data_IF_006166732064
#
_entry.id   IF_006166732064
#
_cell.length_a   1.000
_cell.length_b   1.000
_cell.length_c   1.000
_cell.angle_alpha   90.00
_cell.angle_beta   90.00
_cell.angle_gamma   90.00
#
_symmetry.space_group_name_H-M   'P 1'
#
loop_
_entity.id
_entity.type
_entity.pdbx_description
1 polymer ?
#
# COMPACT_ATOMS: atom_id res chain seq x y z
N UNK A 1 23.64 13.00 -32.69
CA UNK A 1 21.82 13.08 -32.61
C UNK A 1 21.36 11.82 -31.76
N UNK A 2 21.77 10.51 -31.68
CA UNK A 2 21.50 9.88 -30.96
C UNK A 2 21.65 10.11 -29.21
N UNK A 3 22.89 10.53 -28.95
CA UNK A 3 22.94 10.86 -27.55
C UNK A 3 22.48 12.06 -26.72
N UNK A 4 21.67 12.77 -27.98
CA UNK A 4 20.92 13.79 -27.15
C UNK A 4 19.50 13.43 -27.27
N UNK A 5 19.03 13.05 -27.47
CA UNK A 5 17.72 11.74 -27.79
C UNK A 5 17.75 11.29 -26.41
N UNK A 6 18.68 10.29 -26.60
CA UNK A 6 18.86 9.68 -24.63
C UNK A 6 18.64 10.56 -23.94
N UNK A 7 19.85 11.99 -23.81
CA UNK A 7 19.85 12.83 -22.75
C UNK A 7 18.67 13.50 -22.25
N UNK A 8 17.75 13.59 -23.42
CA UNK A 8 16.16 14.62 -23.39
C UNK A 8 14.86 13.40 -22.25
N UNK A 9 15.40 12.07 -23.06
CA UNK A 9 14.36 10.69 -21.91
C UNK A 9 14.98 10.63 -21.03
N UNK A 10 16.03 10.44 -20.77
CA UNK A 10 16.59 10.61 -19.30
C UNK A 10 15.75 11.50 -18.57
N UNK A 11 16.26 13.03 -18.80
CA UNK A 11 16.37 14.04 -17.85
C UNK A 11 14.59 14.14 -17.87
N UNK A 12 14.03 14.00 -18.72
CA UNK A 12 12.30 14.02 -18.09
C UNK A 12 12.03 12.51 -17.31
N UNK A 13 12.73 11.64 -17.24
CA UNK A 13 11.69 10.12 -16.62
C UNK A 13 12.58 10.56 -14.97
N UNK A 14 13.51 11.42 -14.84
CA UNK A 14 14.39 11.89 -14.13
C UNK A 14 13.86 13.28 -13.27
N UNK A 15 12.72 13.65 -14.36
CA UNK A 15 11.86 14.98 -13.96
C UNK A 15 10.50 14.08 -13.17
N UNK A 16 10.20 13.26 -14.03
CA UNK A 16 9.29 12.33 -13.07
C UNK A 16 8.77 11.71 -12.15
N UNK A 17 10.30 11.22 -12.22
CA UNK A 17 10.61 10.57 -10.64
C UNK A 17 10.54 11.27 -9.75
N UNK A 18 11.10 12.70 -9.75
CA UNK A 18 11.20 14.01 -8.59
C UNK A 18 9.69 14.86 -8.55
N UNK A 19 8.75 14.26 -8.95
CA UNK A 19 7.40 14.69 -9.23
C UNK A 19 6.97 13.99 -8.37
N UNK A 20 6.81 12.46 -8.48
CA UNK A 20 6.54 11.51 -8.04
C UNK A 20 6.86 11.56 -6.63
N UNK A 21 8.34 11.60 -6.71
CA UNK A 21 8.82 11.83 -4.94
C UNK A 21 8.85 13.00 -4.12
N UNK A 22 7.97 14.27 -4.76
CA UNK A 22 7.38 15.41 -3.83
C UNK A 22 5.96 15.29 -3.62
N UNK A 23 5.04 14.75 -4.28
CA UNK A 23 3.93 13.99 -4.54
C UNK A 23 3.90 12.81 -3.30
N UNK A 24 4.47 11.97 -3.06
CA UNK A 24 4.17 11.05 -1.96
C UNK A 24 5.10 11.94 -0.84
N UNK A 25 6.17 12.78 -0.55
CA UNK A 25 5.99 13.28 0.42
C UNK A 25 5.25 14.45 1.22
N UNK A 26 4.43 15.00 -0.26
CA UNK A 26 3.28 16.21 0.47
C UNK A 26 2.23 15.04 1.06
N UNK A 27 1.72 13.88 0.17
CA UNK A 27 0.91 13.40 0.86
C UNK A 27 1.37 12.12 2.20
N UNK A 28 2.15 12.27 2.12
CA UNK A 28 2.51 11.59 3.66
C UNK A 28 2.63 12.99 4.84
N UNK A 29 3.23 13.93 4.59
CA UNK A 29 3.23 14.73 5.50
C UNK A 29 1.57 15.88 5.70
N UNK A 30 0.72 15.43 5.11
CA UNK A 30 -0.77 15.81 4.85
C UNK A 30 -1.89 14.73 5.81
N UNK A 31 -1.40 13.41 5.29
CA UNK A 31 -2.01 12.12 5.64
C UNK A 31 -1.51 11.28 6.48
N UNK A 32 -0.51 11.32 6.90
CA UNK A 32 0.14 10.28 7.44
C UNK A 32 0.71 10.85 8.98
N UNK A 33 0.43 11.86 9.37
CA UNK A 33 0.45 12.55 10.77
C UNK A 33 -0.85 12.39 11.57
N UNK A 34 -1.61 12.03 11.05
CA UNK A 34 -2.81 11.80 12.14
C UNK A 34 -3.20 10.89 12.86
N UNK A 35 -2.79 11.27 14.34
CA UNK A 35 -3.18 9.72 15.51
C UNK A 35 -4.08 9.26 15.20
N UNK A 36 -4.02 8.22 15.32
CA UNK A 36 -5.65 7.02 15.29
C UNK A 36 -6.26 7.10 16.50
N UNK A 37 -5.37 7.25 17.23
CA UNK A 37 -5.90 7.60 18.88
C UNK A 37 -6.97 6.17 19.11
N UNK A 38 -5.91 5.03 19.45
CA UNK A 38 -6.58 3.73 19.30
C UNK A 38 -7.01 3.40 21.00
N UNK A 39 -7.83 3.28 20.95
CA UNK A 39 -8.68 2.83 22.15
C UNK A 39 -8.50 0.50 22.61
N UNK A 40 -7.61 0.30 23.49
CA UNK A 40 -7.35 -1.38 23.61
C UNK A 40 -8.22 -1.61 24.34
N UNK A 41 -8.80 -2.54 23.99
CA UNK A 41 -10.41 -3.28 24.20
C UNK A 41 -9.45 -4.07 25.35
N UNK A 42 -8.28 -5.11 25.23
CA UNK A 42 -7.60 -6.17 25.69
C UNK A 42 -6.93 -7.06 24.51
N UNK A 43 -6.16 -7.85 25.41
CA UNK A 43 -5.71 -9.56 24.36
C UNK A 43 -6.29 -10.26 24.41
N UNK A 44 -6.36 -11.15 23.43
CA UNK A 44 -6.96 -12.62 23.07
C UNK A 44 -6.10 -13.36 23.04
N UNK A 45 -6.22 -14.43 22.29
CA UNK A 45 -5.63 -15.90 21.38
C UNK A 45 -6.25 -16.25 20.48
N UNK A 46 -6.12 -16.01 19.14
CA UNK A 46 -6.48 -16.41 17.72
C UNK A 46 -6.87 -17.76 17.83
N UNK A 47 -8.19 -18.60 17.87
CA UNK A 47 -8.39 -19.99 17.35
C UNK A 47 -9.35 -19.62 16.08
N UNK A 48 -8.45 -21.45 15.88
CA UNK A 48 -9.26 -21.86 14.59
C UNK A 48 -10.78 -22.78 14.84
N UNK A 49 -11.26 -21.72 13.71
CA UNK A 49 -12.69 -22.77 13.87
C UNK A 49 -13.31 -24.14 12.93
N UNK A 50 -13.09 -25.19 13.76
CA UNK A 50 -13.25 -26.17 13.00
C UNK A 50 -14.44 -27.04 12.19
N UNK A 51 -15.54 -26.54 12.20
CA UNK A 51 -16.79 -26.70 12.34
C UNK A 51 -16.98 -26.47 11.12
N UNK A 52 -16.29 -25.92 9.92
CA UNK A 52 -16.32 -25.98 8.68
C UNK A 52 -14.81 -26.26 8.22
N UNK A 53 -14.40 -28.07 7.70
CA UNK A 53 -13.02 -28.32 7.03
C UNK A 53 -12.75 -27.46 6.05
N UNK A 54 -13.81 -27.01 4.92
CA UNK A 54 -13.57 -26.39 3.74
C UNK A 54 -13.10 -24.77 3.95
N UNK A 55 -13.27 -23.96 5.17
CA UNK A 55 -13.03 -22.72 5.52
C UNK A 55 -12.20 -22.38 6.50
N UNK A 56 -10.74 -21.84 6.66
CA UNK A 56 -10.14 -21.63 7.78
C UNK A 56 -10.64 -20.59 8.16
N UNK A 57 -11.93 -20.39 9.05
CA UNK A 57 -12.22 -19.35 9.99
C UNK A 57 -11.42 -18.87 11.63
N UNK A 58 -10.80 -17.94 11.67
CA UNK A 58 -10.28 -17.48 12.75
C UNK A 58 -11.31 -16.53 13.39
N UNK A 59 -11.34 -16.81 14.83
CA UNK A 59 -11.76 -15.62 15.69
C UNK A 59 -10.47 -15.92 17.34
N UNK A 60 -11.38 -14.67 18.05
CA UNK A 60 -10.66 -14.30 19.06
C UNK A 60 -12.19 -14.58 19.83
N UNK A 61 -11.93 -14.73 22.01
CA UNK A 61 -12.57 -13.96 22.32
C UNK A 61 -12.24 -13.11 23.52
N UNK A 62 -13.01 -11.62 22.96
CA UNK A 62 -13.04 -10.42 23.80
C UNK A 62 -13.88 -10.15 24.15
N UNK A 63 -14.04 -10.29 25.89
CA UNK A 63 -15.01 -9.63 26.86
C UNK A 63 -16.34 -10.10 26.80
N UNK A 64 -16.03 -11.82 26.86
CA UNK A 64 -17.35 -13.36 26.27
C UNK A 64 -18.02 -12.60 25.09
N UNK A 65 -17.34 -11.99 23.93
CA UNK A 65 -17.59 -12.02 22.63
C UNK A 65 -16.88 -12.44 21.74
N UNK A 66 -17.43 -13.23 20.51
CA UNK A 66 -16.30 -14.03 19.99
C UNK A 66 -16.65 -12.68 18.50
N UNK A 67 -15.35 -12.68 18.21
CA UNK A 67 -15.00 -11.60 17.08
C UNK A 67 -14.15 -12.46 15.95
N UNK A 68 -14.65 -12.31 14.95
CA UNK A 68 -14.40 -12.52 13.57
C UNK A 68 -12.89 -11.82 13.48
N UNK A 69 -11.61 -12.59 13.39
CA UNK A 69 -10.28 -12.15 12.95
C UNK A 69 -9.82 -12.50 11.68
N UNK A 70 -10.09 -11.63 10.63
CA UNK A 70 -9.84 -11.87 9.08
C UNK A 70 -8.48 -11.07 9.09
N UNK A 71 -7.82 -10.43 9.59
CA UNK A 71 -6.47 -9.81 9.64
C UNK A 71 -6.12 -9.21 10.76
N UNK A 72 -4.83 -9.03 10.73
CA UNK A 72 -3.72 -8.54 11.59
C UNK A 72 -2.69 -7.92 11.69
N UNK A 73 -2.77 -6.65 11.71
CA UNK A 73 -1.67 -5.55 11.96
C UNK A 73 -0.59 -6.31 12.65
N UNK A 74 0.56 -6.46 11.65
CA UNK A 74 1.83 -6.36 12.36
C UNK A 74 2.72 -5.24 13.13
N UNK A 75 3.87 -5.43 13.41
CA UNK A 75 4.23 -4.28 14.14
C UNK A 75 5.05 -3.12 13.10
N UNK A 76 5.40 -4.11 11.71
CA UNK A 76 5.87 -3.16 10.68
C UNK A 76 4.88 -2.10 9.80
N UNK A 77 3.54 -2.21 10.84
CA UNK A 77 2.40 -1.91 9.60
C UNK A 77 1.90 -2.27 8.24
N UNK A 78 2.04 -3.81 8.08
CA UNK A 78 1.61 -4.37 7.60
C UNK A 78 0.33 -5.90 7.91
N UNK A 79 -0.73 -5.94 6.93
CA UNK A 79 -1.56 -6.36 7.37
C UNK A 79 -1.72 -7.85 6.63
N UNK A 80 -1.63 -8.49 8.13
CA UNK A 80 -1.33 -10.15 7.90
C UNK A 80 -2.67 -11.25 8.30
N UNK A 81 -2.29 -11.98 7.13
CA UNK A 81 -2.99 -13.36 7.99
C UNK A 81 -3.14 -14.06 8.92
N UNK A 82 -3.93 -14.10 9.94
CA UNK A 82 -4.32 -14.35 11.30
C UNK A 82 -3.67 -15.53 11.55
N UNK A 83 -3.28 -16.01 12.57
CA UNK A 83 -2.28 -17.07 13.04
C UNK A 83 -2.91 -17.91 14.02
N UNK A 84 -3.12 -19.59 13.83
CA UNK A 84 -4.28 -20.20 15.23
C UNK A 84 -3.07 -20.21 16.56
N UNK A 85 -3.11 -19.87 17.62
CA UNK A 85 -2.72 -19.85 19.17
C UNK A 85 -1.70 -18.78 18.97
N UNK A 86 -1.36 -17.85 17.76
CA UNK A 86 -0.99 -16.54 18.17
C UNK A 86 -1.98 -15.24 19.23
N UNK A 87 -0.81 -14.36 20.19
CA UNK A 87 -1.15 -13.85 20.88
C UNK A 87 -1.82 -12.27 19.83
N UNK A 88 -3.02 -11.71 20.57
CA UNK A 88 -3.35 -10.29 19.61
C UNK A 88 -3.63 -9.12 20.55
N UNK A 89 -3.31 -8.05 20.39
CA UNK A 89 -3.91 -6.90 20.84
C UNK A 89 -5.18 -6.91 19.95
N UNK A 90 -6.47 -6.72 20.98
CA UNK A 90 -7.86 -6.49 20.40
C UNK A 90 -8.07 -4.63 20.80
N UNK A 91 -8.04 -3.88 19.70
CA UNK A 91 -8.45 -2.31 19.72
C UNK A 91 -9.69 -1.98 18.95
N UNK A 92 -9.88 -0.55 19.27
CA UNK A 92 -10.79 0.22 18.19
C UNK A 92 -10.10 1.06 17.86
N UNK A 93 -10.65 1.92 16.80
CA UNK A 93 -10.49 3.11 16.58
C UNK A 93 -11.60 4.07 16.47
N UNK A 94 -11.03 5.31 17.66
CA UNK A 94 -12.28 6.32 17.84
C UNK A 94 -13.12 7.06 16.50
N UNK A 95 -13.29 6.52 15.20
CA UNK A 95 -13.90 7.01 14.02
C UNK A 95 -14.81 5.97 13.46
N UNK A 96 -14.06 4.66 13.92
CA UNK A 96 -14.57 3.10 13.23
C UNK A 96 -15.51 2.17 14.67
N UNK A 97 -16.47 2.18 14.64
CA UNK A 97 -16.84 0.87 15.30
C UNK A 97 -16.48 -0.78 14.94
N UNK A 98 -15.56 -1.29 14.52
CA UNK A 98 -15.01 -2.20 13.65
C UNK A 98 -13.92 -2.46 15.11
N UNK A 99 -13.89 -3.70 15.34
CA UNK A 99 -12.75 -4.06 16.42
C UNK A 99 -11.58 -4.64 15.09
N UNK A 100 -10.16 -4.10 15.53
CA UNK A 100 -9.42 -4.34 14.88
C UNK A 100 -8.22 -5.27 15.89
N UNK A 101 -7.35 -5.71 15.06
CA UNK A 101 -6.21 -6.84 15.85
C UNK A 101 -4.93 -6.51 15.24
N UNK A 102 -3.88 -6.19 16.29
CA UNK A 102 -2.66 -6.23 16.24
C UNK A 102 -1.72 -7.54 17.07
N UNK A 103 -0.68 -7.95 16.09
CA UNK A 103 0.19 -8.98 16.63
C UNK A 103 0.72 -8.40 17.74
N UNK A 104 0.79 -9.62 18.76
CA UNK A 104 2.05 -9.16 20.14
C UNK A 104 0.68 -8.49 21.33
N UNK A 105 1.36 -8.45 22.10
CA UNK A 105 0.77 -7.65 23.29
C UNK A 105 2.00 -5.88 23.41
N UNK A 106 0.86 -5.06 22.85
CA UNK A 106 1.22 -3.99 22.56
C UNK A 106 0.49 -2.53 22.85
N UNK A 107 1.13 -1.28 23.36
CA UNK A 107 0.90 -0.29 23.68
C UNK A 107 -0.60 0.87 22.95
N UNK A 108 -1.08 1.73 22.99
CA UNK A 108 -1.52 2.45 22.11
C UNK A 108 -0.59 3.01 20.91
N UNK A 109 0.96 3.67 22.11
CA UNK A 109 1.95 4.12 20.80
C UNK A 109 2.34 3.34 20.03
N UNK A 110 2.54 2.09 19.84
CA UNK A 110 2.99 0.89 19.14
C UNK A 110 1.76 0.79 18.40
N UNK A 111 0.45 0.85 18.40
CA UNK A 111 -0.67 0.52 16.73
C UNK A 111 -0.58 1.71 16.40
N UNK A 112 -0.22 3.43 17.06
CA UNK A 112 -0.41 4.11 16.61
C UNK A 112 1.01 4.41 15.36
N UNK A 113 2.05 4.07 15.83
CA UNK A 113 3.32 3.90 14.81
C UNK A 113 3.27 2.94 13.99
N UNK A 114 2.66 1.64 13.87
CA UNK A 114 2.50 0.70 13.41
C UNK A 114 1.49 1.48 11.96
N UNK A 115 0.16 1.70 12.29
CA UNK A 115 -1.00 2.39 11.69
C UNK A 115 0.04 3.62 10.56
N UNK A 116 0.71 4.39 11.26
CA UNK A 116 1.64 5.82 10.74
C UNK A 116 2.42 4.57 9.68
N UNK A 117 3.11 3.89 9.94
CA UNK A 117 3.86 3.13 8.86
C UNK A 117 3.15 2.36 7.86
N UNK A 118 1.99 1.93 7.45
CA UNK A 118 1.41 1.54 6.10
C UNK A 118 1.51 3.02 5.27
N UNK A 119 0.78 4.39 6.02
CA UNK A 119 0.73 5.68 4.79
C UNK A 119 1.80 5.54 3.52
N UNK A 120 3.14 5.92 3.98
CA UNK A 120 4.15 5.76 3.20
C UNK A 120 4.20 4.42 2.23
N UNK A 121 3.93 3.43 3.02
CA UNK A 121 4.15 2.58 1.39
C UNK A 121 2.37 2.45 0.78
N UNK A 122 1.74 2.87 1.12
CA UNK A 122 0.11 3.00 0.14
C UNK A 122 0.86 3.69 -0.53
N UNK A 123 1.10 5.41 -0.68
CA UNK A 123 1.51 6.25 -1.13
C UNK A 123 2.79 5.85 -2.00
N UNK A 124 3.93 5.21 -1.89
CA UNK A 124 5.27 4.53 -2.54
C UNK A 124 4.61 3.67 -3.61
N UNK A 125 3.42 2.51 -3.31
CA UNK A 125 2.90 2.02 -4.25
C UNK A 125 1.84 2.25 -5.75
N UNK A 126 1.28 3.43 -4.77
CA UNK A 126 0.43 4.40 -5.75
C UNK A 126 1.43 5.16 -6.91
N UNK A 127 2.47 5.60 -5.90
CA UNK A 127 2.87 6.65 -6.81
C UNK A 127 4.06 6.05 -7.91
N UNK A 128 4.59 4.28 -7.72
CA UNK A 128 5.29 3.62 -8.97
C UNK A 128 4.08 3.33 -9.98
N UNK A 129 2.84 3.06 -9.23
CA UNK A 129 1.40 2.79 -10.14
C UNK A 129 1.58 4.28 -11.22
N UNK A 130 1.52 5.17 -11.20
CA UNK A 130 1.56 6.38 -11.86
C UNK A 130 2.78 6.65 -12.62
N UNK A 131 4.17 6.03 -11.96
CA UNK A 131 5.11 6.22 -12.80
C UNK A 131 5.28 5.17 -13.91
N UNK A 132 4.52 3.97 -14.01
CA UNK A 132 4.92 3.23 -14.56
C UNK A 132 4.11 3.17 -15.70
N UNK A 133 2.80 3.98 -15.62
CA UNK A 133 1.90 4.38 -16.56
C UNK A 133 2.09 5.15 -17.30
N UNK A 134 2.99 6.14 -16.95
CA UNK A 134 3.22 7.15 -17.61
C UNK A 134 4.23 6.95 -18.38
N UNK A 135 5.16 5.90 -17.78
CA UNK A 135 6.50 5.38 -19.06
C UNK A 135 5.82 4.67 -20.35
N UNK A 136 4.93 3.79 -19.84
CA UNK A 136 4.03 2.79 -20.66
C UNK A 136 3.25 4.15 -21.67
N UNK A 137 2.54 4.39 -21.65
CA UNK A 137 2.13 5.65 -22.40
C UNK A 137 3.33 6.43 -23.05
N UNK A 138 3.79 6.80 -22.31
CA UNK A 138 5.17 7.28 -23.01
C UNK A 138 5.63 6.54 -24.40
N UNK A 139 5.81 5.31 -24.03
CA UNK A 139 7.02 4.49 -25.31
C UNK A 139 5.57 4.43 -26.25
N UNK A 140 4.59 4.03 -25.73
CA UNK A 140 3.39 4.15 -27.22
C UNK A 140 3.47 5.41 -27.88
N UNK A 141 3.15 6.76 -27.48
CA UNK A 141 3.50 7.94 -28.05
C UNK A 141 4.98 7.81 -28.86
N UNK A 142 5.83 7.09 -28.34
CA UNK A 142 7.45 7.27 -29.01
C UNK A 142 7.28 6.86 -30.52
N UNK A 143 6.73 5.54 -30.01
CA UNK A 143 6.36 4.45 -31.38
C UNK A 143 5.37 4.80 -32.24
N UNK A 144 4.34 5.50 -32.46
CA UNK A 144 3.58 5.53 -33.39
C UNK A 144 4.40 7.18 -34.15
N UNK A 145 5.12 7.88 -33.44
CA UNK A 145 5.87 9.12 -34.08
C UNK A 145 6.81 8.25 -35.29
N UNK A 146 7.55 7.49 -34.61
CA UNK A 146 8.62 6.84 -35.51
C UNK A 146 7.86 6.03 -36.78
N UNK A 147 7.15 5.39 -36.56
CA UNK A 147 6.15 4.77 -37.92
C UNK A 147 5.19 5.95 -38.97
N UNK A 148 4.98 6.74 -38.48
CA UNK A 148 4.63 8.05 -38.83
C UNK A 148 5.79 8.35 -40.51
N UNK A 149 7.09 8.76 -39.45
CA UNK A 149 8.06 9.37 -40.15
C UNK A 149 8.42 8.65 -41.14
N UNK A 150 7.96 6.97 -41.05
CA UNK A 150 9.21 5.45 -41.43
C UNK A 150 8.12 5.53 -43.14
N UNK A 151 6.82 6.28 -42.60
CA UNK A 151 5.49 6.17 -44.12
C UNK A 151 5.82 7.44 -45.13
N UNK A 152 5.90 8.67 -44.44
CA UNK A 152 6.48 9.81 -45.16
C UNK A 152 7.73 9.79 -45.88
N UNK A 153 8.71 9.16 -45.36
CA UNK A 153 9.43 8.57 -46.05
C UNK A 153 9.56 7.85 -47.44
N UNK A 154 8.64 7.04 -47.16
CA UNK A 154 8.82 5.75 -48.59
C UNK A 154 7.58 6.65 -49.39
N UNK A 155 6.90 7.08 -48.93
CA UNK A 155 5.72 8.09 -50.10
C UNK A 155 6.59 9.35 -50.59
N UNK A 156 7.40 9.94 -50.73
CA UNK A 156 8.55 11.06 -50.88
C UNK A 156 9.49 10.11 -51.82
N UNK A 157 9.38 9.13 -51.98
CA UNK A 157 10.20 8.71 -52.80
C UNK A 157 9.96 7.30 -54.33
N UNK A 158 8.81 7.40 -54.29
CA UNK A 158 7.71 7.43 -55.03
C UNK A 158 7.62 8.23 -56.11
#
# INVERSE_FOLDING_TARGET
TIFIIISSTFMRNLVLFFICMACLHFGYNKFGRKTLNPQIIGEAVVQLDTADESKKVYFAIVNNRRCLVDKVLSEHGMWENPRQDSLVTVFTVKKDTLTHFMSGRVDAEAIDKAYQNQVPMIFAALGMMVFVALLHKYQEDSETLTYDDSHAKKNAID
#
